data_IF_210100731470
#
_entry.id   IF_210100731470
#
_cell.length_a   1.000
_cell.length_b   1.000
_cell.length_c   1.000
_cell.angle_alpha   90.00
_cell.angle_beta   90.00
_cell.angle_gamma   90.00
#
_symmetry.space_group_name_H-M   'P 1'
#
loop_
_entity.id
_entity.type
_entity.pdbx_description
1 polymer ?
#
# COMPACT_ATOMS: atom_id res chain seq x y z
N UNK A 1 24.80 -12.07 42.96
CA UNK A 1 26.07 -11.15 43.41
C UNK A 1 25.08 -9.78 43.78
N UNK A 2 24.45 -9.73 45.01
CA UNK A 2 23.31 -9.01 45.05
C UNK A 2 24.32 -7.43 46.00
N UNK A 3 24.53 -6.37 44.75
CA UNK A 3 24.81 -5.23 45.42
C UNK A 3 23.42 -4.41 46.22
N UNK A 4 23.50 -4.74 47.86
CA UNK A 4 22.71 -3.48 48.78
C UNK A 4 23.21 -2.22 48.63
N UNK A 5 22.41 -1.27 48.57
CA UNK A 5 22.63 0.22 48.63
C UNK A 5 22.07 0.70 49.76
N UNK A 6 22.95 0.80 50.55
CA UNK A 6 22.58 1.75 51.75
C UNK A 6 21.56 3.28 51.75
N UNK A 7 21.07 3.32 52.32
CA UNK A 7 20.59 4.67 52.71
C UNK A 7 21.07 5.55 53.57
N UNK A 8 22.05 6.48 53.27
CA UNK A 8 22.55 7.12 54.32
C UNK A 8 21.22 8.25 54.76
N UNK A 9 20.73 8.06 55.66
CA UNK A 9 19.80 9.12 56.42
C UNK A 9 20.80 10.64 56.82
N UNK A 10 20.90 11.80 56.05
CA UNK A 10 21.44 12.81 56.52
C UNK A 10 20.92 13.42 57.52
N UNK A 11 21.56 13.87 59.05
CA UNK A 11 20.64 14.40 59.90
C UNK A 11 20.59 16.19 59.20
N UNK A 12 19.31 17.21 58.85
CA UNK A 12 19.31 18.36 58.67
C UNK A 12 20.05 18.73 59.78
N UNK A 13 20.59 18.65 60.70
CA UNK A 13 21.30 19.82 61.68
C UNK A 13 22.47 19.84 61.16
N UNK A 14 23.41 19.83 60.76
CA UNK A 14 24.64 19.76 60.96
C UNK A 14 25.01 21.08 59.38
N UNK A 15 23.92 21.67 59.17
CA UNK A 15 24.21 22.60 57.69
C UNK A 15 24.53 23.67 58.40
N UNK A 16 25.98 24.30 58.19
CA UNK A 16 25.99 25.89 58.67
C UNK A 16 24.88 27.06 57.91
N UNK A 17 24.94 27.89 58.68
CA UNK A 17 23.79 28.70 58.46
C UNK A 17 24.08 29.15 56.88
N UNK A 18 25.10 28.97 56.52
CA UNK A 18 25.41 29.65 55.33
C UNK A 18 25.01 28.52 54.09
N UNK A 19 24.89 27.48 53.97
CA UNK A 19 24.59 26.50 53.40
C UNK A 19 23.27 26.45 53.11
N UNK A 20 22.45 26.56 54.27
CA UNK A 20 20.66 27.00 54.80
C UNK A 20 20.37 28.42 53.77
N UNK A 21 21.48 29.34 53.94
CA UNK A 21 21.08 30.67 53.06
C UNK A 21 21.18 30.46 51.92
N UNK A 22 22.49 29.52 51.07
CA UNK A 22 22.21 29.08 49.62
C UNK A 22 21.67 28.40 49.00
N UNK A 23 20.79 27.54 49.87
CA UNK A 23 20.37 26.54 49.71
C UNK A 23 18.62 26.96 49.38
N UNK A 24 18.48 28.57 50.09
CA UNK A 24 16.90 29.21 49.91
C UNK A 24 16.73 30.19 48.71
N UNK A 25 18.25 30.72 48.74
CA UNK A 25 18.32 31.47 47.60
C UNK A 25 18.54 30.70 46.03
N UNK A 26 18.75 29.60 46.15
CA UNK A 26 18.86 28.61 45.15
C UNK A 26 17.45 28.04 44.49
N UNK A 27 16.63 28.01 45.40
CA UNK A 27 14.90 27.71 45.52
C UNK A 27 14.34 29.06 45.27
N UNK A 28 14.98 29.85 45.74
CA UNK A 28 14.19 31.14 45.15
C UNK A 28 14.34 31.30 43.97
N UNK A 29 15.69 31.38 43.05
CA UNK A 29 16.01 31.48 42.04
C UNK A 29 15.43 30.26 40.81
N UNK A 30 15.46 29.28 41.43
CA UNK A 30 14.46 28.61 40.69
C UNK A 30 13.66 28.39 40.92
N UNK A 31 12.45 28.92 41.82
CA UNK A 31 10.84 29.18 41.68
C UNK A 31 10.45 30.62 41.20
N UNK A 32 11.86 31.41 41.07
CA UNK A 32 11.08 32.92 40.03
C UNK A 32 11.77 32.54 38.81
N UNK A 33 12.52 31.19 38.24
CA UNK A 33 12.83 31.05 37.04
C UNK A 33 11.35 30.22 36.69
N UNK A 34 10.19 29.32 37.41
CA UNK A 34 9.61 28.78 37.28
C UNK A 34 8.03 29.91 36.52
N UNK A 35 8.46 31.32 37.54
CA UNK A 35 7.30 32.16 37.28
C UNK A 35 7.55 33.16 36.06
N UNK A 36 8.56 33.39 35.67
CA UNK A 36 8.87 33.90 34.38
C UNK A 36 8.81 32.96 32.95
N UNK A 37 8.80 31.75 33.30
CA UNK A 37 8.38 30.55 32.38
C UNK A 37 6.64 30.83 32.04
N UNK A 38 6.20 31.35 32.66
CA UNK A 38 4.61 31.57 32.79
C UNK A 38 3.64 32.61 31.43
N UNK A 39 4.44 32.75 30.55
CA UNK A 39 3.95 33.62 29.58
C UNK A 39 3.18 33.03 28.14
N UNK A 40 3.62 31.29 28.09
CA UNK A 40 2.60 30.63 27.41
C UNK A 40 0.93 31.30 26.92
N UNK A 41 0.16 31.51 27.68
CA UNK A 41 -1.68 31.67 27.69
C UNK A 41 -1.76 32.59 26.58
N UNK A 42 -1.63 33.23 25.66
CA UNK A 42 -1.70 34.30 24.95
C UNK A 42 -1.66 33.82 23.50
N UNK A 43 -0.17 32.71 23.22
CA UNK A 43 0.10 32.14 22.04
C UNK A 43 -0.96 31.33 22.00
N UNK A 44 -1.02 30.28 22.56
CA UNK A 44 -2.10 28.84 22.85
C UNK A 44 -3.34 29.22 22.49
N UNK A 45 -3.90 30.59 23.04
CA UNK A 45 -5.09 30.86 22.94
C UNK A 45 -5.36 31.45 21.20
N UNK A 46 -3.98 32.04 20.85
CA UNK A 46 -4.03 32.81 19.48
C UNK A 46 -4.32 31.64 18.05
N UNK A 47 -3.16 30.75 19.04
CA UNK A 47 -3.43 29.79 17.77
C UNK A 47 -4.27 28.21 17.75
N UNK A 48 -5.30 28.69 18.42
CA UNK A 48 -6.24 28.02 18.84
C UNK A 48 -7.41 28.36 18.07
N UNK A 49 -7.30 29.52 18.34
CA UNK A 49 -8.85 30.73 17.43
C UNK A 49 -8.05 31.33 15.94
N UNK A 50 -7.27 31.10 15.52
CA UNK A 50 -6.56 30.48 14.04
C UNK A 50 -6.99 29.37 13.55
N UNK A 51 -7.07 28.22 14.08
CA UNK A 51 -7.45 27.32 13.97
C UNK A 51 -9.03 26.80 13.77
N UNK A 52 -9.61 27.27 14.98
CA UNK A 52 -11.33 27.55 14.76
C UNK A 52 -11.81 28.34 13.64
N UNK A 53 -11.32 29.42 13.27
CA UNK A 53 -11.31 29.99 12.13
C UNK A 53 -11.12 29.37 10.93
N UNK A 54 -10.12 29.13 10.50
CA UNK A 54 -9.59 28.06 9.52
C UNK A 54 -10.55 26.77 9.19
N UNK A 55 -11.19 26.31 10.71
CA UNK A 55 -12.31 25.03 10.29
C UNK A 55 -13.68 25.70 9.66
N UNK A 56 -13.81 26.68 10.62
CA UNK A 56 -14.95 27.49 9.84
C UNK A 56 -15.38 27.83 8.82
N UNK A 57 -13.86 28.39 8.21
CA UNK A 57 -13.69 28.34 6.89
C UNK A 57 -14.10 27.65 5.77
N UNK A 58 -13.10 26.33 5.96
CA UNK A 58 -13.28 25.27 5.57
C UNK A 58 -14.91 24.77 5.26
N UNK A 59 -15.56 24.41 6.49
CA UNK A 59 -16.97 24.15 6.53
C UNK A 59 -18.24 25.35 5.63
N UNK A 60 -17.70 26.51 5.77
CA UNK A 60 -18.41 27.19 5.01
C UNK A 60 -18.04 27.34 3.14
N UNK A 61 -16.71 27.18 3.32
CA UNK A 61 -16.67 26.80 1.64
C UNK A 61 -16.96 25.77 1.32
N UNK A 62 -17.50 24.26 2.08
CA UNK A 62 -17.91 23.03 1.45
C UNK A 62 -19.92 23.44 1.36
N UNK A 63 -20.04 24.43 2.58
CA UNK A 63 -21.44 24.29 2.73
C UNK A 63 -22.14 25.34 1.13
N UNK A 64 -21.01 26.14 0.78
CA UNK A 64 -21.38 27.40 -0.13
C UNK A 64 -21.49 26.11 -1.58
N UNK A 65 -20.41 25.04 -1.67
CA UNK A 65 -20.24 24.03 -2.80
C UNK A 65 -19.30 24.47 -4.01
N UNK A 66 -18.48 25.37 -3.12
CA UNK A 66 -17.78 26.30 -4.38
C UNK A 66 -16.09 25.44 -4.06
N UNK A 67 -15.89 24.55 -5.21
CA UNK A 67 -14.53 24.04 -4.96
C UNK A 67 -13.51 24.64 -4.82
N UNK A 68 -13.19 25.94 -5.84
CA UNK A 68 -12.27 26.58 -5.76
C UNK A 68 -12.35 27.53 -3.80
N UNK A 69 -13.02 28.13 -3.15
CA UNK A 69 -12.97 27.90 -1.58
C UNK A 69 -12.39 27.37 -1.05
N UNK A 70 -13.33 25.80 -1.58
CA UNK A 70 -12.84 24.91 -0.35
C UNK A 70 -11.26 24.65 -0.78
N UNK A 71 -10.62 25.11 -2.10
CA UNK A 71 -9.49 24.59 -2.31
C UNK A 71 -8.47 25.40 -1.87
N UNK A 72 -8.97 26.76 -1.75
CA UNK A 72 -8.30 28.16 -1.19
C UNK A 72 -8.16 27.67 0.91
N UNK A 73 -9.57 27.48 0.99
CA UNK A 73 -9.59 26.77 2.66
C UNK A 73 -8.52 26.06 3.18
N UNK A 74 -8.52 24.83 2.22
CA UNK A 74 -7.60 23.85 3.17
C UNK A 74 -6.22 24.55 2.56
N UNK A 75 -5.75 25.35 1.48
CA UNK A 75 -4.19 25.49 1.50
C UNK A 75 -3.83 26.60 2.33
N UNK A 76 -4.95 27.35 3.19
CA UNK A 76 -4.66 28.04 3.65
C UNK A 76 -4.33 27.77 5.50
N UNK A 77 -5.33 26.67 5.70
CA UNK A 77 -5.07 25.77 6.85
C UNK A 77 -3.65 24.80 6.67
N UNK A 78 -2.60 24.85 6.45
CA UNK A 78 -1.63 24.24 6.17
C UNK A 78 -0.74 24.76 7.43
N UNK A 79 -0.75 25.99 8.09
CA UNK A 79 0.02 26.31 9.43
C UNK A 79 -0.81 26.26 10.62
N UNK A 80 -2.20 25.73 10.32
CA UNK A 80 -3.22 26.06 11.81
C UNK A 80 -4.07 24.28 12.08
N UNK A 81 -2.76 23.52 12.46
CA UNK A 81 -3.18 21.81 12.21
C UNK A 81 -3.81 21.70 13.70
N UNK A 82 -4.82 21.26 13.64
CA UNK A 82 -5.69 21.05 15.05
C UNK A 82 -7.34 19.91 14.78
N UNK A 83 -7.36 19.53 15.84
CA UNK A 83 -8.66 17.97 15.73
C UNK A 83 -9.83 19.14 14.94
N UNK A 84 -10.18 20.27 15.03
CA UNK A 84 -10.91 20.58 14.90
C UNK A 84 -10.84 20.97 12.71
N UNK A 85 -10.02 21.53 12.43
CA UNK A 85 -9.35 21.62 11.10
C UNK A 85 -9.42 20.19 10.55
N UNK A 86 -8.65 19.24 11.04
CA UNK A 86 -8.69 18.27 10.57
C UNK A 86 -10.03 17.21 10.48
N UNK A 87 -11.17 17.67 11.25
CA UNK A 87 -12.24 17.14 11.44
C UNK A 87 -13.17 17.86 10.45
N UNK A 88 -12.68 18.52 9.86
CA UNK A 88 -13.52 19.85 8.82
C UNK A 88 -13.15 19.38 7.52
N UNK A 89 -11.97 18.88 7.56
CA UNK A 89 -11.31 18.70 5.86
C UNK A 89 -12.06 17.39 6.02
N UNK A 90 -12.10 16.58 7.15
CA UNK A 90 -12.52 14.73 6.91
C UNK A 90 -14.19 14.97 6.08
N UNK A 91 -14.63 16.38 7.40
CA UNK A 91 -15.98 16.64 6.26
C UNK A 91 -16.16 16.73 5.43
N UNK A 92 -15.62 17.57 4.69
CA UNK A 92 -15.33 18.17 3.20
C UNK A 92 -15.01 17.22 2.57
N UNK A 93 -14.37 16.13 2.43
CA UNK A 93 -14.18 15.40 1.81
C UNK A 93 -15.07 13.81 2.01
N UNK A 94 -15.82 13.87 2.98
CA UNK A 94 -16.72 13.06 3.03
C UNK A 94 -17.76 13.72 1.59
N UNK A 95 -18.27 14.89 2.07
CA UNK A 95 -19.41 15.19 1.49
C UNK A 95 -18.92 15.53 0.05
N UNK A 96 -17.79 15.06 -0.60
CA UNK A 96 -17.18 15.21 -2.15
C UNK A 96 -18.12 14.77 -3.50
N UNK A 97 -18.92 13.67 -2.91
CA UNK A 97 -19.26 12.97 -3.84
C UNK A 97 -18.52 11.94 -4.62
N UNK A 98 -18.92 11.01 -5.51
CA UNK A 98 -17.95 10.75 -6.64
C UNK A 98 -18.01 11.37 -7.77
N UNK A 99 -17.10 11.36 -8.30
CA UNK A 99 -15.99 11.97 -9.56
C UNK A 99 -16.00 10.87 -10.70
N UNK A 100 -17.41 10.75 -11.48
CA UNK A 100 -17.39 9.98 -12.26
C UNK A 100 -17.17 9.95 -14.04
N UNK A 101 -16.57 11.67 -14.17
CA UNK A 101 -17.30 12.50 -15.20
C UNK A 101 -15.95 13.18 -15.53
N UNK A 102 -15.15 13.95 -16.73
CA UNK A 102 -14.27 14.45 -16.91
C UNK A 102 -14.85 16.11 -17.24
N UNK A 103 -15.82 16.71 -16.78
CA UNK A 103 -16.83 17.81 -16.46
C UNK A 103 -15.73 18.84 -16.28
N UNK A 104 -15.75 20.60 -16.70
CA UNK A 104 -14.73 21.42 -15.98
C UNK A 104 -15.38 21.16 -14.25
N UNK A 105 -16.71 20.98 -13.68
CA UNK A 105 -17.00 21.21 -12.94
C UNK A 105 -16.45 20.06 -12.25
N UNK A 106 -16.04 18.75 -12.68
CA UNK A 106 -15.16 17.56 -12.09
C UNK A 106 -13.98 17.79 -11.98
N UNK A 107 -13.31 18.55 -12.62
CA UNK A 107 -11.50 19.09 -12.63
C UNK A 107 -12.06 20.38 -11.04
N UNK A 108 -12.29 20.63 -11.41
CA UNK A 108 -13.00 21.85 -10.27
C UNK A 108 -13.02 21.02 -8.89
N UNK A 109 -13.76 20.05 -8.92
CA UNK A 109 -13.93 19.31 -7.53
C UNK A 109 -12.37 18.29 -7.41
N UNK A 110 -12.16 18.09 -8.34
CA UNK A 110 -10.73 17.41 -8.06
C UNK A 110 -9.95 18.19 -7.39
N UNK A 111 -9.61 19.25 -7.83
CA UNK A 111 -8.30 20.29 -7.31
C UNK A 111 -8.52 20.39 -5.83
N UNK A 112 -9.85 20.40 -5.64
CA UNK A 112 -10.38 20.98 -4.03
C UNK A 112 -9.81 19.16 -3.38
N UNK A 113 -10.45 18.37 -3.36
CA UNK A 113 -9.95 16.95 -2.92
C UNK A 113 -8.32 17.04 -2.95
N UNK A 114 -7.74 17.35 -4.18
CA UNK A 114 -5.98 17.26 -3.91
C UNK A 114 -5.65 18.05 -3.10
N UNK A 115 -5.98 19.09 -2.74
CA UNK A 115 -5.60 19.82 -1.53
C UNK A 115 -5.78 19.36 -0.23
N UNK A 116 -7.30 18.81 -0.12
CA UNK A 116 -8.00 18.49 1.49
C UNK A 116 -6.96 17.61 1.83
N UNK A 117 -6.74 16.15 0.76
CA UNK A 117 -5.38 15.15 0.63
C UNK A 117 -4.32 15.78 0.76
N UNK A 118 -3.58 16.45 -0.22
CA UNK A 118 -1.97 16.93 0.26
C UNK A 118 -2.49 17.13 2.65
N UNK A 119 -3.05 17.69 2.85
CA UNK A 119 -3.06 18.80 3.89
C UNK A 119 -3.08 16.68 5.17
N UNK A 120 -4.13 16.03 4.66
CA UNK A 120 -4.59 14.84 5.43
C UNK A 120 -3.49 14.16 5.42
N UNK A 121 -2.57 13.81 4.42
CA UNK A 121 -1.78 13.10 4.18
C UNK A 121 -0.28 13.56 4.76
N UNK A 122 0.27 14.77 4.75
CA UNK A 122 0.73 15.57 5.27
C UNK A 122 0.76 15.67 7.22
N UNK A 123 -0.20 15.31 7.76
CA UNK A 123 -0.63 15.22 8.53
C UNK A 123 -1.03 13.98 9.04
N UNK A 124 -0.75 12.94 8.24
CA UNK A 124 -0.83 11.31 8.96
C UNK A 124 -2.32 11.49 9.58
N UNK A 125 -3.31 12.02 8.98
CA UNK A 125 -4.84 12.23 9.68
C UNK A 125 -5.33 10.90 9.52
N UNK A 126 -6.00 10.37 10.33
CA UNK A 126 -6.75 8.74 10.56
C UNK A 126 -8.03 9.24 10.06
N UNK A 127 -8.34 8.62 9.12
CA UNK A 127 -9.67 8.85 8.00
C UNK A 127 -10.66 7.88 9.26
N UNK A 128 -12.40 8.14 8.92
CA UNK A 128 -13.45 7.27 8.79
C UNK A 128 -12.94 5.78 8.49
N UNK A 129 -13.24 5.02 8.34
CA UNK A 129 -13.37 3.59 7.36
C UNK A 129 -13.98 3.67 6.41
N UNK A 130 -15.15 4.05 6.29
CA UNK A 130 -16.25 4.16 5.59
C UNK A 130 -15.80 5.68 4.48
N UNK A 131 -15.39 6.78 4.92
CA UNK A 131 -14.64 7.65 3.98
C UNK A 131 -13.28 7.29 3.15
N UNK A 132 -12.31 6.53 4.26
CA UNK A 132 -11.43 5.53 3.09
C UNK A 132 -11.62 4.54 2.32
N UNK A 133 -13.09 3.92 2.59
CA UNK A 133 -13.19 2.44 1.46
C UNK A 133 -13.70 3.18 0.32
N UNK A 134 -14.45 4.46 0.43
CA UNK A 134 -14.66 4.95 -0.72
C UNK A 134 -14.16 5.69 -1.96
N UNK A 135 -12.85 6.62 -1.02
CA UNK A 135 -11.95 6.56 -1.72
C UNK A 135 -10.88 6.07 -2.49
N UNK A 136 -10.77 4.64 -1.44
CA UNK A 136 -10.23 3.66 -2.75
C UNK A 136 -10.86 2.45 -3.73
N UNK A 137 -12.16 3.05 -3.82
CA UNK A 137 -12.90 2.47 -4.98
C UNK A 137 -12.69 4.12 -6.14
N UNK A 138 -12.79 5.01 -5.54
CA UNK A 138 -12.50 6.19 -6.56
C UNK A 138 -10.72 6.03 -7.16
N UNK A 139 -10.68 5.33 -8.40
CA UNK A 139 -9.36 5.85 -8.81
C UNK A 139 -8.28 6.61 -9.04
N UNK A 140 -9.02 7.91 -8.79
CA UNK A 140 -8.25 9.02 -8.71
C UNK A 140 -7.67 8.95 -7.60
N UNK A 141 -8.68 8.89 -7.08
CA UNK A 141 -7.79 9.25 -5.30
C UNK A 141 -7.15 7.61 -4.49
N UNK A 142 -6.97 6.80 -4.93
CA UNK A 142 -7.00 5.40 -4.94
C UNK A 142 -5.17 5.75 -4.18
N UNK A 143 -4.41 6.29 -4.75
CA UNK A 143 -2.82 6.50 -3.83
C UNK A 143 -3.08 7.11 -2.99
N UNK A 144 -3.54 7.94 -3.02
CA UNK A 144 -3.71 9.22 -1.50
C UNK A 144 -4.43 8.00 -0.63
N UNK A 145 -5.32 7.60 -0.84
CA UNK A 145 -6.08 6.63 -0.04
C UNK A 145 -5.20 5.70 0.73
N UNK A 146 -4.33 4.94 -0.05
CA UNK A 146 -3.60 4.21 -0.12
C UNK A 146 -2.48 4.09 1.13
N UNK A 147 -2.25 5.68 0.81
CA UNK A 147 -1.11 6.53 1.73
C UNK A 147 -1.27 6.50 3.09
N UNK A 148 -2.89 7.25 3.17
CA UNK A 148 -3.63 7.21 4.19
C UNK A 148 -3.86 5.93 4.76
N UNK A 149 -4.54 5.06 4.65
CA UNK A 149 -4.08 3.82 5.14
C UNK A 149 -2.84 3.00 5.31
N UNK A 150 -2.23 3.03 4.84
CA UNK A 150 -0.50 2.38 5.50
C UNK A 150 -0.22 3.29 6.62
N UNK A 151 -0.51 4.58 6.71
CA UNK A 151 -0.28 5.34 7.71
C UNK A 151 -0.62 5.14 9.38
N UNK A 152 -1.95 4.01 8.49
CA UNK A 152 -2.49 3.63 9.96
C UNK A 152 -3.47 2.18 9.74
N UNK A 153 -1.99 1.11 9.97
CA UNK A 153 -2.31 -0.07 9.23
C UNK A 153 -3.82 -1.31 10.13
N UNK A 154 -3.82 -0.51 11.66
CA UNK A 154 -4.88 -1.17 11.94
C UNK A 154 -6.16 -0.63 11.37
N UNK A 155 -6.13 0.79 11.49
CA UNK A 155 -7.24 1.49 11.06
C UNK A 155 -7.91 1.43 9.59
N UNK A 156 -6.36 1.09 8.23
CA UNK A 156 -6.85 0.74 7.10
C UNK A 156 -7.07 -0.44 6.76
N UNK A 157 -6.25 -1.50 7.71
CA UNK A 157 -6.58 -2.64 7.14
C UNK A 157 -7.81 -3.03 6.59
N UNK A 158 -8.79 -2.82 6.71
CA UNK A 158 -10.34 -3.36 6.10
C UNK A 158 -9.90 -2.55 4.54
N UNK A 159 -10.03 -1.18 4.35
CA UNK A 159 -9.64 -0.58 3.42
C UNK A 159 -8.78 -1.09 2.42
N UNK A 160 -7.55 -1.49 2.78
CA UNK A 160 -6.47 -2.27 2.35
C UNK A 160 -6.99 -3.71 1.52
N UNK A 161 -7.62 -4.38 2.32
CA UNK A 161 -8.60 -5.76 1.88
C UNK A 161 -9.71 -5.34 0.77
N UNK A 162 -10.25 -4.56 0.98
CA UNK A 162 -11.22 -3.84 0.10
C UNK A 162 -10.67 -3.19 -1.28
N UNK A 163 -9.35 -2.73 -1.33
CA UNK A 163 -8.60 -2.55 -2.33
C UNK A 163 -7.84 -3.91 -3.43
N UNK A 164 -7.37 -4.86 -2.46
CA UNK A 164 -7.16 -6.26 -3.20
C UNK A 164 -8.53 -6.97 -3.49
N UNK A 165 -9.44 -6.82 -2.87
CA UNK A 165 -10.98 -7.37 -3.60
C UNK A 165 -11.21 -6.81 -5.17
N UNK A 166 -10.57 -5.69 -5.36
CA UNK A 166 -11.08 -4.78 -6.69
C UNK A 166 -10.05 -5.44 -7.35
N UNK A 167 -9.42 -3.83 -8.30
CA UNK A 167 -8.16 -4.40 -9.03
C UNK A 167 -7.14 -3.01 -8.90
N UNK A 168 -6.52 -2.92 -7.97
CA UNK A 168 -5.52 -1.92 -7.80
C UNK A 168 -4.55 -1.70 -8.83
N UNK A 169 -3.97 -0.74 -9.03
CA UNK A 169 -2.58 -0.76 -9.60
C UNK A 169 -1.16 -1.47 -9.23
N UNK A 170 -0.77 -1.57 -9.55
CA UNK A 170 0.50 -2.65 -9.16
C UNK A 170 1.42 -2.06 -7.80
N UNK A 171 1.62 -0.88 -7.56
CA UNK A 171 2.15 -0.34 -6.52
C UNK A 171 1.13 -0.06 -5.60
N UNK A 172 -0.08 -0.04 -5.65
CA UNK A 172 -0.86 -0.10 -4.55
C UNK A 172 -1.53 -1.52 -3.94
N UNK A 173 -1.27 -2.58 -4.69
CA UNK A 173 -1.45 -3.78 -4.43
C UNK A 173 -0.73 -4.48 -3.92
N UNK A 174 0.75 -3.68 -4.28
CA UNK A 174 2.24 -3.95 -3.46
C UNK A 174 2.28 -3.37 -2.02
N UNK A 175 1.70 -2.03 -2.02
CA UNK A 175 1.62 -1.25 -0.54
C UNK A 175 0.93 -2.36 0.14
N UNK A 176 -0.53 -2.57 -0.04
CA UNK A 176 -1.32 -3.05 0.65
C UNK A 176 -0.94 -4.26 1.06
N UNK A 177 -0.36 -5.35 0.33
CA UNK A 177 0.46 -6.44 0.41
C UNK A 177 1.33 -6.00 1.59
N UNK A 178 2.44 -5.26 1.54
CA UNK A 178 3.37 -4.97 2.75
C UNK A 178 2.98 -5.18 4.06
N UNK A 179 2.19 -4.20 4.34
CA UNK A 179 1.16 -3.39 5.63
C UNK A 179 0.17 -4.81 5.64
N UNK A 180 0.02 -5.54 5.40
CA UNK A 180 -0.88 -6.38 5.41
C UNK A 180 -0.18 -7.85 5.98
N UNK A 181 0.96 -7.97 5.56
CA UNK A 181 1.53 -8.74 5.80
C UNK A 181 2.27 -8.18 7.24
N UNK A 182 2.79 -7.20 7.54
CA UNK A 182 3.46 -7.02 8.65
C UNK A 182 2.56 -6.79 9.45
N UNK A 183 0.77 -6.74 9.52
CA UNK A 183 0.36 -6.59 10.35
C UNK A 183 0.21 -8.69 10.75
N UNK A 184 0.16 -8.61 9.98
CA UNK A 184 -0.19 -10.23 9.92
C UNK A 184 -1.78 -11.03 9.79
N UNK A 185 -2.14 -9.64 8.87
CA UNK A 185 -3.45 -10.20 8.45
C UNK A 185 -4.17 -11.68 7.80
N UNK A 186 -4.55 -12.52 8.93
CA UNK A 186 -5.01 -13.52 8.12
C UNK A 186 -5.71 -13.96 7.24
N UNK A 187 -6.33 -12.75 6.34
CA UNK A 187 -7.20 -13.25 5.60
C UNK A 187 -6.80 -12.96 4.31
N UNK A 188 -5.38 -12.04 4.40
CA UNK A 188 -4.65 -12.15 3.31
C UNK A 188 -3.90 -13.24 2.21
N UNK A 189 -3.57 -14.02 3.28
CA UNK A 189 -3.45 -15.53 2.42
C UNK A 189 -4.21 -16.29 1.47
N UNK A 190 -5.49 -16.24 2.00
CA UNK A 190 -7.07 -16.12 1.01
C UNK A 190 -7.03 -15.49 0.06
N UNK A 191 -7.10 -14.05 -0.10
CA UNK A 191 -7.18 -13.23 -1.04
C UNK A 191 -5.88 -13.48 -2.26
N UNK A 192 -4.39 -13.42 -1.46
CA UNK A 192 -3.41 -13.90 -2.46
C UNK A 192 -3.68 -15.01 -3.32
N UNK A 193 -4.06 -16.38 -2.70
CA UNK A 193 -4.25 -17.54 -3.21
C UNK A 193 -5.45 -17.85 -4.13
N UNK A 194 -6.78 -16.83 -3.87
CA UNK A 194 -8.01 -17.34 -4.98
C UNK A 194 -7.57 -17.22 -6.34
N UNK A 195 -7.13 -15.78 -6.76
CA UNK A 195 -6.48 -15.35 -8.23
C UNK A 195 -5.23 -15.90 -8.48
N UNK A 196 -4.59 -16.85 -7.99
CA UNK A 196 -3.34 -17.26 -8.08
C UNK A 196 -3.26 -17.94 -9.29
N UNK A 197 -2.70 -18.04 -10.52
CA UNK A 197 -2.50 -18.89 -11.57
C UNK A 197 -1.28 -19.55 -11.74
N UNK A 198 -1.27 -20.74 -11.64
CA UNK A 198 0.01 -21.25 -11.85
C UNK A 198 0.20 -22.06 -13.56
N UNK A 199 0.93 -20.88 -14.37
CA UNK A 199 1.49 -21.23 -15.40
C UNK A 199 2.04 -22.54 -15.69
N UNK A 200 1.55 -23.51 -16.23
CA UNK A 200 2.21 -24.64 -16.69
C UNK A 200 2.81 -25.08 -18.14
N UNK A 201 3.77 -24.43 -18.81
CA UNK A 201 4.15 -23.70 -20.09
C UNK A 201 5.17 -25.87 -20.75
N UNK A 202 3.99 -26.86 -20.97
CA UNK A 202 4.65 -27.69 -21.99
C UNK A 202 5.31 -27.44 -22.96
N UNK A 203 6.46 -27.79 -23.08
CA UNK A 203 7.62 -27.86 -24.78
C UNK A 203 7.73 -29.48 -25.32
N UNK A 204 7.00 -29.54 -26.52
CA UNK A 204 7.24 -31.29 -26.93
C UNK A 204 8.31 -30.66 -27.86
N UNK A 205 9.09 -31.63 -27.80
CA UNK A 205 10.36 -32.07 -28.75
C UNK A 205 10.88 -32.89 -28.30
N UNK A 206 11.50 -33.58 -30.23
CA UNK A 206 12.02 -34.45 -30.47
C UNK A 206 12.83 -35.22 -29.84
N UNK A 207 13.25 -36.38 -29.65
CA UNK A 207 14.41 -37.26 -28.53
C UNK A 207 15.94 -36.22 -28.97
N UNK A 208 16.86 -35.88 -27.76
CA UNK A 208 18.05 -35.23 -28.32
C UNK A 208 17.71 -33.38 -28.27
N UNK A 209 16.48 -32.86 -28.36
CA UNK A 209 16.33 -31.69 -28.76
C UNK A 209 16.36 -30.84 -27.28
N UNK A 210 16.77 -29.82 -27.28
CA UNK A 210 16.37 -28.87 -25.85
C UNK A 210 16.14 -27.69 -26.33
N UNK A 211 14.60 -27.73 -25.59
CA UNK A 211 13.59 -26.40 -26.11
C UNK A 211 14.10 -25.11 -25.47
N UNK A 212 14.02 -23.80 -26.66
CA UNK A 212 14.36 -22.46 -26.33
C UNK A 212 13.06 -21.90 -25.35
N UNK A 213 14.10 -21.06 -24.74
CA UNK A 213 12.94 -20.43 -23.63
C UNK A 213 12.29 -19.12 -24.54
N UNK A 214 10.69 -18.77 -23.59
CA UNK A 214 9.95 -17.73 -24.71
C UNK A 214 10.59 -16.81 -24.26
N UNK A 215 9.91 -15.29 -25.39
CA UNK A 215 10.10 -14.20 -24.84
C UNK A 215 9.01 -13.38 -24.65
N UNK A 216 9.26 -12.79 -23.48
CA UNK A 216 7.84 -11.44 -23.13
C UNK A 216 8.06 -10.18 -23.62
N UNK A 217 7.02 -10.09 -24.11
CA UNK A 217 6.97 -8.47 -24.76
C UNK A 217 6.99 -7.53 -23.87
N UNK A 218 6.85 -6.29 -24.14
CA UNK A 218 7.34 -5.03 -23.51
C UNK A 218 5.59 -3.90 -23.60
N UNK A 219 5.93 -3.71 -22.40
CA UNK A 219 4.43 -3.14 -22.28
C UNK A 219 4.95 -1.81 -22.42
N UNK A 220 3.39 -0.56 -23.34
CA UNK A 220 3.55 1.01 -23.80
C UNK A 220 3.27 1.90 -22.36
N UNK A 221 4.35 2.23 -21.83
CA UNK A 221 3.37 3.72 -20.75
C UNK A 221 2.57 4.56 -21.62
N UNK A 222 2.14 4.92 -20.69
CA UNK A 222 0.70 6.21 -20.91
C UNK A 222 1.35 7.30 -19.98
N UNK A 223 1.17 8.83 -20.49
CA UNK A 223 1.26 9.57 -20.01
C UNK A 223 0.21 10.44 -19.43
N UNK A 224 0.10 10.64 -18.00
CA UNK A 224 -0.75 11.25 -16.99
C UNK A 224 -1.16 12.77 -18.08
N UNK A 225 -2.03 13.68 -17.95
CA UNK A 225 -2.77 14.87 -18.12
C UNK A 225 -3.07 15.23 -16.99
N UNK A 226 -2.27 16.46 -16.42
CA UNK A 226 -2.93 17.20 -15.56
C UNK A 226 -3.12 18.89 -16.20
N UNK A 227 -4.01 19.35 -15.26
CA UNK A 227 -4.45 21.05 -15.99
C UNK A 227 -4.59 21.45 -14.57
N UNK A 228 -3.84 22.51 -14.27
CA UNK A 228 -4.30 23.14 -12.97
C UNK A 228 -4.82 24.36 -13.02
N UNK A 229 -6.27 24.29 -12.99
CA UNK A 229 -6.85 25.51 -13.18
C UNK A 229 -6.75 27.12 -12.61
N UNK A 230 -6.93 28.19 -13.56
CA UNK A 230 -7.04 29.41 -13.62
C UNK A 230 -7.67 29.77 -11.84
N UNK A 231 -7.11 30.67 -10.99
CA UNK A 231 -7.34 31.08 -9.58
C UNK A 231 -7.71 29.62 -8.91
N UNK A 232 -7.53 28.85 -8.36
CA UNK A 232 -7.39 27.64 -7.80
C UNK A 232 -6.17 27.89 -7.13
N UNK A 233 -5.50 27.69 -6.24
CA UNK A 233 -4.37 27.65 -5.20
C UNK A 233 -3.44 26.66 -6.06
N UNK A 234 -1.68 26.45 -6.02
CA UNK A 234 -1.28 25.78 -6.52
C UNK A 234 -1.48 23.83 -6.07
N UNK A 235 -1.84 23.63 -7.29
CA UNK A 235 -2.37 22.17 -7.32
C UNK A 235 -0.80 21.23 -6.60
N UNK A 236 -1.14 20.21 -5.82
CA UNK A 236 -0.55 18.23 -5.35
C UNK A 236 -1.10 17.49 -5.62
N UNK A 237 0.00 16.90 -6.25
CA UNK A 237 -0.66 15.32 -6.20
C UNK A 237 0.78 14.52 -5.62
N UNK A 238 -0.37 13.13 -4.85
CA UNK A 238 0.34 12.20 -4.70
C UNK A 238 0.34 11.17 -5.78
N UNK A 239 1.45 10.36 -5.75
CA UNK A 239 1.05 8.92 -6.37
C UNK A 239 2.27 7.76 -5.86
N UNK A 240 1.74 6.83 -6.23
CA UNK A 240 2.70 5.59 -5.31
C UNK A 240 3.99 5.29 -6.75
N UNK A 241 5.15 4.93 -6.18
CA UNK A 241 6.55 4.62 -6.92
C UNK A 241 7.13 3.85 -6.46
N UNK A 242 7.69 2.91 -7.34
CA UNK A 242 8.81 1.73 -6.72
C UNK A 242 10.01 1.94 -7.28
N UNK A 243 10.03 3.12 -8.31
CA UNK A 243 11.16 4.19 -8.63
C UNK A 243 11.82 5.44 -7.50
N UNK A 244 12.05 5.07 -6.83
CA UNK A 244 12.75 5.92 -5.46
C UNK A 244 13.55 7.60 -5.92
N UNK A 245 13.26 8.25 -6.02
CA UNK A 245 13.91 9.36 -5.82
C UNK A 245 13.95 10.21 -4.79
N UNK A 246 15.19 11.13 -4.18
CA UNK A 246 15.24 12.44 -3.35
C UNK A 246 13.99 12.80 -2.88
N UNK A 247 13.80 13.02 -1.58
CA UNK A 247 12.79 13.17 -1.37
C UNK A 247 11.59 12.29 -1.11
N UNK A 248 11.57 11.36 -2.04
CA UNK A 248 9.80 10.42 -2.24
C UNK A 248 9.68 9.83 -0.13
N UNK A 249 8.79 9.31 0.09
CA UNK A 249 8.41 9.04 1.29
C UNK A 249 8.26 7.45 1.52
N UNK A 250 8.89 6.22 1.93
CA UNK A 250 8.44 5.26 1.93
C UNK A 250 7.51 5.14 2.57
N UNK A 251 6.64 4.29 2.14
CA UNK A 251 5.10 4.33 2.00
C UNK A 251 5.10 2.95 3.46
N UNK A 252 5.36 1.95 2.32
CA UNK A 252 5.55 0.54 2.62
C UNK A 252 6.56 -0.12 2.33
N UNK A 253 7.44 -0.85 3.19
CA UNK A 253 9.10 -1.69 3.16
C UNK A 253 8.40 -3.14 3.45
N UNK A 254 8.34 -3.46 2.30
CA UNK A 254 8.48 -5.53 2.22
C UNK A 254 9.23 -5.56 0.89
N UNK A 255 9.04 -6.62 0.17
CA UNK A 255 9.89 -7.16 -0.99
C UNK A 255 9.93 -6.05 -1.34
N UNK A 256 8.89 -5.76 -2.41
CA UNK A 256 9.17 -4.34 -2.92
C UNK A 256 8.47 -3.33 -2.44
N UNK A 257 9.29 -2.71 -1.80
CA UNK A 257 9.08 -1.16 -1.52
C UNK A 257 8.83 -0.01 -2.04
N UNK A 258 7.54 0.51 -1.63
CA UNK A 258 6.60 1.47 -1.91
C UNK A 258 6.46 2.96 -1.71
N UNK A 259 6.95 3.76 -2.11
CA UNK A 259 7.06 5.36 -2.42
C UNK A 259 6.15 5.83 -2.42
N UNK A 260 5.90 7.09 -1.75
CA UNK A 260 4.80 8.16 -2.19
C UNK A 260 5.87 9.12 -2.65
N UNK A 261 5.47 9.57 -3.77
CA UNK A 261 6.21 11.55 -4.27
C UNK A 261 4.88 12.13 -4.34
N UNK A 262 5.21 13.35 -3.77
CA UNK A 262 4.43 14.44 -4.08
C UNK A 262 5.29 15.44 -4.61
N UNK A 263 4.01 16.11 -5.65
CA UNK A 263 4.67 17.33 -6.34
C UNK A 263 3.95 18.10 -6.77
N UNK A 264 4.23 19.50 -6.54
CA UNK A 264 3.61 20.65 -6.52
C UNK A 264 3.63 21.30 -8.09
N UNK A 265 2.36 21.37 -8.48
CA UNK A 265 2.29 22.17 -9.91
C UNK A 265 1.90 23.46 -9.58
N UNK A 266 2.57 24.13 -10.29
CA UNK A 266 2.13 25.99 -10.29
C UNK A 266 1.20 26.09 -11.62
N UNK A 267 0.46 27.01 -11.13
CA UNK A 267 -0.85 27.52 -12.15
C UNK A 267 -0.06 27.53 -13.56
N UNK A 268 -1.10 27.31 -14.06
CA UNK A 268 -1.05 27.17 -15.64
C UNK A 268 -0.11 25.82 -16.07
N UNK A 269 0.16 24.88 -15.19
CA UNK A 269 1.42 23.78 -15.78
C UNK A 269 -0.24 23.23 -16.28
N UNK A 270 0.81 22.19 -17.43
CA UNK A 270 0.30 21.12 -18.58
C UNK A 270 0.69 19.79 -18.83
N UNK A 271 0.28 18.68 -18.24
CA UNK A 271 1.08 17.54 -18.56
C UNK A 271 2.16 16.99 -17.19
N UNK A 272 1.72 15.54 -17.40
CA UNK A 272 2.75 14.72 -16.02
C UNK A 272 3.45 13.19 -16.81
N UNK A 273 4.29 13.47 -16.75
CA UNK A 273 4.99 12.45 -17.27
C UNK A 273 5.63 11.54 -15.94
N UNK A 274 5.39 10.27 -15.74
CA UNK A 274 6.22 9.54 -14.92
C UNK A 274 5.94 7.63 -14.77
N UNK A 275 6.90 7.02 -15.25
CA UNK A 275 6.75 6.17 -14.70
C UNK A 275 7.10 5.61 -13.33
N UNK A 276 5.89 5.09 -13.00
CA UNK A 276 5.66 4.35 -11.72
C UNK A 276 6.41 3.01 -11.10
N UNK A 277 7.01 2.48 -12.12
CA UNK A 277 7.40 1.00 -12.30
C UNK A 277 6.48 -0.01 -12.56
N UNK A 278 6.65 -1.46 -12.67
CA UNK A 278 5.16 -2.61 -12.58
C UNK A 278 6.37 -3.62 -12.09
N UNK A 279 4.90 -4.21 -11.24
CA UNK A 279 4.89 -5.51 -10.82
C UNK A 279 4.49 -6.65 -11.22
N UNK A 280 5.13 -7.64 -11.01
CA UNK A 280 4.92 -9.25 -11.82
C UNK A 280 4.17 -9.81 -10.82
N UNK A 281 2.89 -9.45 -10.91
CA UNK A 281 2.29 -10.03 -9.44
C UNK A 281 2.00 -11.81 -9.15
N UNK A 282 2.21 -12.36 -10.10
CA UNK A 282 2.49 -13.64 -10.29
C UNK A 282 4.03 -14.50 -9.58
N UNK A 283 4.73 -13.66 -9.76
CA UNK A 283 6.33 -13.69 -9.02
C UNK A 283 6.24 -13.39 -7.51
N UNK A 284 5.90 -11.96 -7.31
CA UNK A 284 5.57 -11.87 -5.98
C UNK A 284 4.60 -12.57 -4.96
N UNK A 285 3.40 -12.89 -5.42
CA UNK A 285 2.55 -13.54 -4.41
C UNK A 285 3.06 -14.69 -3.69
N UNK A 286 3.31 -15.61 -4.40
CA UNK A 286 4.50 -16.79 -3.42
C UNK A 286 5.93 -15.71 -2.51
N UNK A 287 6.49 -14.68 -2.71
CA UNK A 287 7.06 -13.99 -1.52
C UNK A 287 6.15 -13.74 -0.70
N UNK A 288 4.79 -13.24 -0.55
CA UNK A 288 4.48 -12.72 0.13
C UNK A 288 3.62 -14.03 1.27
N UNK A 289 3.15 -15.19 0.28
CA UNK A 289 2.63 -16.28 1.11
C UNK A 289 3.89 -16.54 1.84
N UNK A 290 5.39 -16.88 1.75
CA UNK A 290 6.19 -17.01 2.26
C UNK A 290 5.96 -16.44 3.58
N UNK A 291 6.14 -14.58 3.09
CA UNK A 291 6.69 -14.07 4.25
C UNK A 291 5.39 -14.40 5.58
N UNK A 292 4.26 -14.81 5.11
CA UNK A 292 2.85 -15.07 5.78
C UNK A 292 3.62 -16.15 6.70
N UNK A 293 4.14 -17.21 6.06
CA UNK A 293 4.35 -18.48 6.58
C UNK A 293 5.33 -18.40 7.51
N UNK A 294 6.65 -17.70 7.21
CA UNK A 294 8.39 -17.79 7.97
C UNK A 294 8.41 -16.37 8.59
N UNK A 295 7.47 -15.43 7.97
CA UNK A 295 8.77 -13.99 7.95
C UNK A 295 9.63 -13.60 7.78
N UNK A 296 9.82 -14.76 6.71
CA UNK A 296 11.21 -14.66 5.82
C UNK A 296 10.92 -14.27 4.37
N UNK A 297 11.42 -13.39 3.28
CA UNK A 297 10.97 -13.76 2.16
C UNK A 297 11.56 -14.68 1.43
N UNK A 298 12.39 -15.82 1.57
CA UNK A 298 12.71 -16.56 1.13
C UNK A 298 11.69 -18.23 2.10
N UNK A 299 11.02 -19.02 0.95
CA UNK A 299 10.64 -20.22 1.38
C UNK A 299 10.93 -20.87 1.33
N UNK A 300 11.42 -22.42 2.30
CA UNK A 300 11.78 -23.11 1.93
C UNK A 300 11.23 -24.33 0.51
N UNK A 301 9.95 -23.89 0.62
CA UNK A 301 8.78 -24.54 0.05
C UNK A 301 8.11 -23.45 -0.99
N UNK A 302 9.22 -23.08 -2.60
CA UNK A 302 8.88 -22.17 -2.85
C UNK A 302 7.69 -22.29 -4.16
N UNK A 303 6.39 -21.96 -3.86
CA UNK A 303 5.68 -22.17 -5.12
C UNK A 303 5.93 -21.18 -6.23
N UNK A 304 6.66 -22.16 -7.43
CA UNK A 304 6.67 -21.60 -8.34
C UNK A 304 5.29 -21.19 -9.56
N UNK A 305 5.00 -19.67 -9.92
CA UNK A 305 3.70 -19.83 -10.56
C UNK A 305 3.91 -19.57 -12.12
N UNK A 306 5.38 -19.98 -12.48
CA UNK A 306 5.16 -20.25 -13.94
C UNK A 306 6.44 -21.55 -13.94
N UNK A 307 5.99 -22.65 -14.09
CA UNK A 307 6.31 -24.02 -14.15
C UNK A 307 6.75 -24.18 -15.68
N UNK A 308 8.01 -24.68 -16.06
CA UNK A 308 8.14 -24.82 -17.89
C UNK A 308 8.62 -26.77 -17.41
N UNK A 309 8.09 -27.43 -17.89
CA UNK A 309 8.55 -28.63 -18.37
C UNK A 309 8.55 -29.09 -19.76
N UNK A 310 9.46 -29.86 -20.20
CA UNK A 310 10.27 -30.33 -21.56
C UNK A 310 9.43 -31.97 -21.75
N UNK A 311 8.43 -32.60 -22.39
CA UNK A 311 8.19 -33.51 -23.06
C UNK A 311 8.80 -34.04 -24.03
N UNK A 312 9.31 -35.27 -23.99
CA UNK A 312 10.32 -35.61 -25.06
C UNK A 312 9.43 -36.65 -26.01
N UNK A 313 8.76 -36.26 -26.85
CA UNK A 313 8.04 -37.12 -27.69
C UNK A 313 8.56 -38.47 -28.05
N UNK A 314 7.60 -39.11 -27.67
CA UNK A 314 7.39 -40.68 -27.92
C UNK A 314 6.32 -41.10 -28.78
N UNK A 315 5.12 -40.63 -27.80
CA UNK A 315 3.76 -41.60 -28.25
C UNK A 315 2.98 -40.09 -27.57
N UNK A 316 1.76 -40.71 -28.26
CA UNK A 316 0.21 -39.73 -27.33
C UNK A 316 0.32 -40.36 -26.03
N UNK A 317 0.26 -41.09 -25.69
CA UNK A 317 -0.29 -42.21 -24.42
C UNK A 317 1.10 -41.17 -23.27
N UNK A 318 2.12 -41.61 -23.68
CA UNK A 318 3.59 -41.06 -23.15
C UNK A 318 3.55 -39.44 -22.89
N UNK A 319 2.72 -38.69 -23.95
CA UNK A 319 3.01 -37.41 -23.75
C UNK A 319 1.81 -36.71 -22.84
N UNK A 320 0.58 -37.82 -23.01
CA UNK A 320 -0.94 -37.49 -21.95
C UNK A 320 -0.22 -37.89 -20.23
N UNK A 321 0.42 -38.79 -20.20
CA UNK A 321 1.14 -39.27 -18.94
C UNK A 321 2.02 -38.14 -17.96
N UNK A 322 2.67 -37.68 -19.26
CA UNK A 322 3.91 -36.83 -18.34
C UNK A 322 3.38 -34.77 -18.32
N UNK A 323 2.34 -34.78 -18.83
CA UNK A 323 1.39 -33.97 -18.86
C UNK A 323 0.71 -33.54 -17.38
N UNK A 324 0.09 -34.74 -17.27
CA UNK A 324 -0.70 -34.84 -16.19
C UNK A 324 0.36 -35.13 -14.68
N UNK A 325 1.78 -35.61 -15.05
CA UNK A 325 2.69 -35.52 -13.72
C UNK A 325 2.99 -34.73 -13.86
N UNK A 326 3.38 -33.40 -14.89
CA UNK A 326 2.93 -32.25 -14.12
C UNK A 326 2.12 -31.45 -13.86
N UNK A 327 1.24 -31.38 -13.92
CA UNK A 327 0.05 -30.72 -13.43
C UNK A 327 -0.25 -31.15 -12.10
N UNK A 328 -0.57 -32.44 -11.54
CA UNK A 328 0.22 -32.97 -10.34
C UNK A 328 0.96 -32.61 -9.70
N UNK A 329 1.90 -32.54 -9.88
CA UNK A 329 3.41 -31.66 -9.36
C UNK A 329 2.53 -30.46 -8.71
N UNK A 330 2.59 -29.53 -9.81
CA UNK A 330 1.87 -28.45 -9.63
C UNK A 330 1.15 -28.00 -8.31
N UNK A 331 -0.47 -29.21 -8.66
CA UNK A 331 -1.53 -29.08 -7.53
C UNK A 331 -0.76 -29.60 -6.20
N UNK A 332 0.30 -30.47 -6.18
CA UNK A 332 1.07 -30.79 -4.67
C UNK A 332 1.65 -29.87 -4.47
N UNK A 333 1.95 -29.28 -5.39
CA UNK A 333 3.14 -28.01 -4.79
C UNK A 333 1.86 -26.74 -3.92
N UNK A 334 1.03 -26.13 -4.82
CA UNK A 334 -0.08 -25.23 -4.27
C UNK A 334 -0.94 -26.01 -2.91
N UNK A 335 -0.92 -27.35 -2.85
CA UNK A 335 -1.97 -27.58 -1.81
C UNK A 335 -0.57 -27.78 -0.22
N UNK A 336 0.63 -27.68 -0.64
CA UNK A 336 1.81 -27.97 0.34
C UNK A 336 1.77 -26.35 1.10
N UNK A 337 1.83 -25.35 0.06
CA UNK A 337 1.61 -23.85 0.48
C UNK A 337 0.36 -23.61 1.48
N UNK A 338 -0.81 -23.98 0.99
CA UNK A 338 -2.35 -23.58 1.59
C UNK A 338 -2.19 -24.45 2.92
N UNK A 339 -1.84 -25.67 2.90
CA UNK A 339 -1.74 -26.49 4.00
C UNK A 339 -1.02 -25.62 4.90
N UNK A 340 0.44 -25.32 4.76
CA UNK A 340 1.52 -24.59 5.73
C UNK A 340 1.09 -23.42 6.16
N UNK A 341 0.17 -22.32 5.29
CA UNK A 341 -0.62 -20.97 5.63
C UNK A 341 -1.67 -21.31 6.73
N UNK A 342 -1.99 -22.57 6.36
CA UNK A 342 -3.26 -23.37 7.97
C UNK A 342 -2.36 -23.24 9.05
N UNK A 343 -1.29 -24.17 8.95
CA UNK A 343 -0.26 -24.56 10.22
C UNK A 343 -0.01 -23.18 10.80
N UNK A 344 0.64 -22.33 10.18
CA UNK A 344 1.08 -20.88 10.40
C UNK A 344 -0.63 -20.25 10.97
N UNK A 345 -1.28 -20.11 10.86
CA UNK A 345 -2.53 -19.51 11.33
C UNK A 345 -3.17 -18.25 10.46
N UNK A 346 -2.55 -18.75 9.03
CA UNK A 346 -2.68 -17.29 8.15
C UNK A 346 -3.51 -17.85 7.27
N UNK A 347 -3.89 -18.83 6.96
CA UNK A 347 -5.22 -19.13 6.51
C UNK A 347 -6.60 -19.77 7.64
N UNK A 348 -7.59 -20.03 7.43
CA UNK A 348 -8.87 -20.63 7.80
C UNK A 348 -8.87 -21.96 7.70
N UNK A 349 -8.91 -22.88 7.95
CA UNK A 349 -9.46 -24.13 7.63
C UNK A 349 -10.79 -24.39 6.58
N UNK A 350 -11.70 -23.31 7.04
CA UNK A 350 -12.74 -23.47 6.08
C UNK A 350 -12.52 -22.69 4.86
N UNK A 351 -12.03 -21.70 4.57
CA UNK A 351 -11.16 -20.66 3.78
C UNK A 351 -10.16 -21.64 2.89
N UNK A 352 -9.50 -22.54 3.13
CA UNK A 352 -8.92 -23.78 3.02
C UNK A 352 -9.47 -24.55 2.11
N UNK A 353 -10.56 -25.26 2.71
CA UNK A 353 -11.82 -25.91 1.91
C UNK A 353 -12.11 -25.61 0.42
N UNK A 354 -12.47 -24.14 0.72
CA UNK A 354 -13.02 -23.54 -0.72
C UNK A 354 -12.24 -23.29 -1.75
N UNK A 355 -11.15 -23.39 -1.47
CA UNK A 355 -9.85 -22.94 -2.44
C UNK A 355 -9.63 -24.15 -2.96
N UNK A 356 -9.43 -23.81 -4.83
CA UNK A 356 -8.72 -24.76 -5.15
C UNK A 356 -6.97 -24.32 -6.06
N UNK A 357 -6.45 -24.73 -6.61
CA UNK A 357 -5.44 -24.56 -7.68
C UNK A 357 -5.77 -23.78 -9.12
N UNK A 358 -5.58 -22.91 -9.36
CA UNK A 358 -5.92 -22.55 -10.74
C UNK A 358 -4.91 -22.48 -11.60
N UNK A 359 -4.89 -23.86 -12.51
CA UNK A 359 -3.62 -24.35 -13.57
C UNK A 359 -3.91 -23.58 -14.76
N UNK A 360 -3.09 -22.97 -15.36
CA UNK A 360 -3.06 -22.66 -16.98
C UNK A 360 -2.20 -23.62 -17.64
N UNK A 361 -2.73 -24.16 -17.99
CA UNK A 361 -1.76 -25.43 -19.38
C UNK A 361 -1.18 -24.64 -20.74
N UNK A 362 -0.87 -24.81 -21.07
CA UNK A 362 0.04 -24.02 -22.26
C UNK A 362 0.67 -25.14 -23.20
N UNK A 363 0.83 -25.95 -24.24
CA UNK A 363 1.56 -26.45 -25.02
C UNK A 363 1.98 -25.28 -26.21
N UNK A 364 3.51 -25.71 -26.03
CA UNK A 364 4.08 -25.71 -27.53
C UNK A 364 4.78 -26.97 -27.64
N UNK A 365 4.41 -27.03 -29.25
CA UNK A 365 4.69 -28.32 -30.34
C UNK A 365 5.86 -27.63 -31.12
N UNK A 366 7.21 -28.33 -30.55
CA UNK A 366 8.31 -27.53 -31.21
C UNK A 366 9.27 -28.90 -31.58
N UNK A 367 8.12 -30.39 -31.96
CA UNK A 367 8.77 -31.68 -33.14
C UNK A 367 8.71 -31.04 -34.28
N UNK A 368 9.54 -31.69 -34.71
CA UNK A 368 9.76 -32.02 -36.60
C UNK A 368 8.89 -32.04 -37.42
N UNK A 369 8.55 -33.30 -36.83
CA UNK A 369 7.03 -34.11 -37.21
C UNK A 369 5.86 -33.99 -36.37
N UNK A 370 5.14 -32.82 -37.06
CA UNK A 370 3.46 -32.58 -36.39
C UNK A 370 2.73 -33.60 -37.22
N UNK A 371 3.15 -34.36 -38.06
CA UNK A 371 2.09 -35.37 -38.66
C UNK A 371 1.37 -36.32 -37.41
N UNK A 372 1.36 -36.47 -36.50
CA UNK A 372 0.70 -36.85 -35.11
C UNK A 372 0.33 -35.68 -34.55
N UNK A 373 -1.27 -35.26 -34.72
CA UNK A 373 -1.62 -34.37 -33.34
C UNK A 373 -1.17 -34.25 -32.25
N UNK A 374 -0.97 -33.66 -31.20
CA UNK A 374 -1.16 -33.64 -30.19
C UNK A 374 -2.41 -33.68 -29.52
N UNK A 375 -2.62 -34.39 -28.38
CA UNK A 375 -3.81 -35.25 -27.18
C UNK A 375 -4.02 -33.57 -26.89
N UNK A 376 -4.93 -33.34 -26.59
CA UNK A 376 -5.54 -32.25 -25.96
C UNK A 376 -5.39 -32.77 -23.79
N UNK A 377 -5.01 -32.43 -23.36
CA UNK A 377 -4.64 -32.04 -22.26
C UNK A 377 -5.27 -31.42 -21.21
N UNK A 378 -5.72 -31.89 -19.84
CA UNK A 378 -6.47 -31.33 -18.95
C UNK A 378 -6.24 -29.61 -18.92
N UNK A 379 -6.97 -28.88 -18.13
CA UNK A 379 -6.17 -27.28 -18.16
C UNK A 379 -5.76 -26.15 -18.88
N UNK A 380 -5.66 -27.06 -20.99
CA UNK A 380 -5.20 -26.42 -21.68
C UNK A 380 -6.26 -25.27 -21.98
N UNK A 381 -6.04 -24.17 -21.50
CA UNK A 381 -6.28 -22.85 -21.84
C UNK A 381 -6.57 -22.26 -23.09
N UNK A 382 -5.36 -22.45 -23.98
CA UNK A 382 -4.97 -22.08 -25.42
C UNK A 382 -4.87 -23.21 -26.20
N UNK A 383 -4.77 -22.66 -27.48
CA UNK A 383 -4.59 -23.94 -28.71
C UNK A 383 -3.02 -24.24 -29.01
N UNK A 384 -2.74 -25.46 -29.15
CA UNK A 384 -1.31 -25.99 -29.02
C UNK A 384 -0.92 -24.38 -30.29
N UNK A 385 0.58 -24.07 -29.43
CA UNK A 385 0.95 -23.19 -30.41
C UNK A 385 2.33 -23.96 -31.42
N UNK A 386 1.82 -23.63 -32.67
CA UNK A 386 3.06 -24.66 -33.51
C UNK A 386 3.84 -23.62 -33.74
#
# INVERSE_FOLDING_TARGET
>A
MLISAGTVAMNPSSLSAFTRAMVRLLILILLAGCVAASEPRDDEARVALAAAAAATTIDRAVAAADAKEVAWAAWSAEGHRSAEVEAALIRALAARGTIVDASPKAIERRCAIDRILDLLIRWRAKLPPDVLAELVDDRWCADAAIILACAHPDAGAPALRRLLAGRPSDMGWAAACDVLVASKDTSLAATLLRPLTIRLSLAVTDPGMSGGGARFGSRSSGDGHITVLSGFPPDVIWWLTLLPRVGDQVIADGPVTVHARRREFPVGTTGFGGGSGSVERDVLTPTYLALLMTGLEESPRPLKTRVAATVVWSDAAAFVAEAAAAHARCEAAWREVADALVAARMLDPAERATLAPQIDVRVRDDRADKSVPLPPVAGQTTPVEY
#
